data_IF_570091315845
#
_entry.id   IF_570091315845
#
_cell.length_a   1.000
_cell.length_b   1.000
_cell.length_c   1.000
_cell.angle_alpha   90.00
_cell.angle_beta   90.00
_cell.angle_gamma   90.00
#
_symmetry.space_group_name_H-M   'P 1'
#
loop_
_entity.id
_entity.type
_entity.pdbx_description
1 polymer ?
#
# COMPACT_ATOMS: atom_id res chain seq x y z
N UNK A 1 20.48 -4.56 3.38
CA UNK A 1 19.37 -2.64 3.41
C UNK A 1 18.88 -3.34 4.75
N UNK A 2 18.59 -2.28 5.36
CA UNK A 2 17.61 -2.16 6.63
C UNK A 2 16.16 -1.81 6.34
N UNK A 3 15.19 -2.12 6.24
CA UNK A 3 13.60 -2.04 5.45
C UNK A 3 12.42 -1.97 6.64
N UNK A 4 12.00 -0.91 6.81
CA UNK A 4 10.84 -0.88 7.65
C UNK A 4 9.47 -0.31 6.94
N UNK A 5 8.45 -0.74 7.71
CA UNK A 5 7.12 -1.11 6.55
C UNK A 5 6.17 -0.47 7.90
N UNK A 6 5.31 0.94 6.90
CA UNK A 6 4.30 1.36 7.77
C UNK A 6 3.27 0.51 7.46
N UNK A 7 2.32 0.31 8.25
CA UNK A 7 1.08 0.30 8.35
C UNK A 7 1.73 -1.71 8.13
N UNK A 8 2.55 -2.47 9.18
CA UNK A 8 3.05 -3.45 8.98
C UNK A 8 2.25 -4.66 9.37
N UNK A 9 0.69 -4.39 9.93
CA UNK A 9 -0.10 -5.45 10.37
C UNK A 9 -1.07 -5.76 8.94
N UNK A 10 -0.95 -4.69 8.03
CA UNK A 10 -1.69 -4.49 6.58
C UNK A 10 -1.32 -6.04 6.28
N UNK A 11 -2.64 -6.39 4.92
CA UNK A 11 -2.23 -7.32 3.92
C UNK A 11 -1.33 -7.34 3.25
N UNK A 12 -0.84 -6.51 2.54
CA UNK A 12 0.42 -6.18 1.96
C UNK A 12 1.59 -6.33 2.70
N UNK A 13 1.57 -5.84 3.51
CA UNK A 13 2.63 -5.25 4.59
C UNK A 13 3.39 -6.73 5.23
N UNK A 14 2.30 -7.25 5.42
CA UNK A 14 2.80 -8.52 6.48
C UNK A 14 3.37 -9.42 5.66
N UNK A 15 3.01 -9.96 4.28
CA UNK A 15 3.33 -10.79 3.19
C UNK A 15 4.73 -9.97 2.57
N UNK A 16 5.01 -8.11 2.85
CA UNK A 16 6.28 -8.08 2.09
C UNK A 16 7.18 -8.00 3.63
N UNK A 17 7.13 -7.99 4.90
CA UNK A 17 7.67 -8.13 6.26
C UNK A 17 8.07 -9.59 5.80
N UNK A 18 7.81 -11.02 5.86
CA UNK A 18 7.96 -12.27 4.89
C UNK A 18 9.12 -12.16 4.20
N UNK A 19 8.55 -11.42 3.35
CA UNK A 19 10.00 -11.46 2.22
C UNK A 19 11.22 -10.68 1.90
N UNK A 20 11.38 -9.63 2.72
CA UNK A 20 12.39 -9.04 3.31
C UNK A 20 13.22 -9.52 3.89
N UNK A 21 13.85 -10.36 4.61
CA UNK A 21 14.30 -11.61 5.59
C UNK A 21 14.68 -12.72 4.24
N UNK A 22 13.78 -12.69 3.53
CA UNK A 22 14.31 -14.03 2.39
C UNK A 22 15.04 -13.18 0.66
N UNK A 23 15.28 -12.44 0.98
CA UNK A 23 15.86 -11.18 0.35
C UNK A 23 17.29 -11.11 0.61
N UNK A 24 17.88 -11.54 1.73
CA UNK A 24 19.04 -11.36 2.72
C UNK A 24 18.85 -9.49 3.03
N UNK A 25 17.73 -9.08 3.43
CA UNK A 25 17.56 -7.90 3.92
C UNK A 25 16.81 -8.13 5.20
N UNK A 26 17.50 -6.83 6.00
CA UNK A 26 16.72 -6.64 7.51
C UNK A 26 15.26 -6.18 7.79
N UNK A 27 14.75 -6.50 8.04
CA UNK A 27 13.34 -6.24 8.08
C UNK A 27 13.10 -5.30 9.99
N UNK A 28 13.14 -4.43 9.48
CA UNK A 28 12.91 -3.46 11.27
C UNK A 28 11.37 -3.19 11.59
N UNK A 29 10.79 -3.60 12.25
CA UNK A 29 9.92 -3.19 12.69
C UNK A 29 9.65 -1.98 13.32
N UNK A 30 8.88 -1.34 13.21
CA UNK A 30 8.11 -0.17 13.48
C UNK A 30 7.55 -0.21 14.87
N UNK A 31 6.73 -1.16 14.93
CA UNK A 31 5.42 -1.73 16.16
C UNK A 31 6.53 -2.23 17.46
N UNK A 32 7.61 -2.88 17.14
CA UNK A 32 8.56 -3.01 18.17
C UNK A 32 9.61 -2.32 18.73
N UNK A 33 9.53 -0.72 18.03
CA UNK A 33 10.52 0.46 18.89
C UNK A 33 10.12 0.51 19.87
N UNK A 34 11.62 1.35 20.13
CA UNK A 34 10.58 2.46 21.67
C UNK A 34 9.89 3.20 21.71
N UNK A 35 9.94 3.77 20.09
CA UNK A 35 8.61 4.77 19.73
C UNK A 35 7.21 4.18 19.65
N UNK A 36 6.82 2.94 19.58
CA UNK A 36 5.30 2.26 19.68
C UNK A 36 4.43 3.18 20.73
N UNK A 37 4.95 4.09 21.71
CA UNK A 37 4.24 4.94 21.94
C UNK A 37 3.57 5.90 21.52
N UNK A 38 4.22 6.36 20.28
CA UNK A 38 3.20 7.34 19.09
C UNK A 38 2.05 6.51 18.46
N UNK A 39 2.16 5.02 18.44
CA UNK A 39 1.28 4.25 17.68
C UNK A 39 -0.43 3.93 18.50
N UNK A 40 -1.68 4.71 18.06
CA UNK A 40 -2.32 4.44 18.55
C UNK A 40 -3.09 3.05 17.90
N UNK A 41 -3.48 1.79 18.87
CA UNK A 41 -4.27 0.92 17.89
C UNK A 41 -5.51 1.43 17.86
N UNK A 42 -5.87 1.25 16.94
CA UNK A 42 -7.95 1.45 16.57
C UNK A 42 -8.20 0.31 17.01
N UNK A 43 -9.37 0.45 17.50
CA UNK A 43 -10.50 -0.60 17.88
C UNK A 43 -10.57 -2.25 16.84
N UNK A 44 -10.60 -1.46 15.37
CA UNK A 44 -10.34 -2.89 14.37
C UNK A 44 -8.67 -3.00 14.09
N UNK A 45 -7.85 -2.65 15.10
CA UNK A 45 -6.19 -3.27 15.54
C UNK A 45 -5.68 -3.00 14.12
N UNK A 46 -5.93 -1.68 13.40
CA UNK A 46 -5.41 -0.84 12.46
C UNK A 46 -4.10 -0.21 13.33
N UNK A 47 -3.05 0.01 13.09
CA UNK A 47 -2.03 0.72 13.59
C UNK A 47 -1.78 1.67 12.37
N UNK A 48 -2.56 2.97 13.08
CA UNK A 48 -2.63 4.15 12.29
C UNK A 48 -1.28 4.83 13.18
N UNK A 49 -0.69 5.50 12.26
CA UNK A 49 0.77 6.24 12.14
C UNK A 49 0.31 7.48 12.89
N UNK A 50 0.46 7.59 13.97
CA UNK A 50 -0.01 9.07 14.98
C UNK A 50 1.00 9.63 15.42
N UNK A 51 2.18 9.78 15.07
CA UNK A 51 3.15 10.87 14.88
C UNK A 51 2.94 11.86 13.88
N UNK A 52 2.03 12.97 14.18
CA UNK A 52 1.58 14.02 13.21
C UNK A 52 3.43 15.16 13.25
N UNK A 53 4.52 14.42 13.91
CA UNK A 53 5.43 15.11 14.09
C UNK A 53 6.41 14.62 13.15
N UNK A 54 7.18 15.35 12.10
CA UNK A 54 7.88 15.28 11.03
C UNK A 54 9.57 14.94 11.90
N UNK A 55 10.20 15.33 12.82
CA UNK A 55 11.08 15.14 13.77
C UNK A 55 11.05 14.21 14.43
N UNK A 56 10.06 13.39 15.05
CA UNK A 56 9.67 12.30 15.95
C UNK A 56 9.72 10.98 14.99
N UNK A 57 9.62 10.89 13.72
CA UNK A 57 9.56 10.29 12.23
C UNK A 57 10.91 10.10 11.97
N UNK A 58 11.35 11.23 11.91
CA UNK A 58 12.90 11.52 11.09
C UNK A 58 13.80 10.67 12.74
N UNK A 59 13.75 11.28 13.72
CA UNK A 59 14.24 10.52 14.92
C UNK A 59 14.45 9.30 14.96
N UNK A 60 13.15 8.25 14.70
CA UNK A 60 13.03 7.15 14.39
C UNK A 60 13.30 6.24 13.63
N UNK A 61 13.47 7.09 12.08
CA UNK A 61 14.48 6.37 11.10
C UNK A 61 15.44 6.67 11.21
N UNK A 62 16.00 7.34 11.80
CA UNK A 62 17.91 7.62 12.27
C UNK A 62 17.89 6.36 13.41
N UNK A 63 17.64 6.78 14.23
CA UNK A 63 18.03 5.61 15.41
C UNK A 63 17.90 4.23 15.10
N UNK A 64 16.66 3.36 14.32
CA UNK A 64 16.81 2.61 13.52
C UNK A 64 17.78 2.01 12.33
N UNK A 65 18.51 3.32 12.01
CA UNK A 65 19.08 3.38 10.64
C UNK A 65 18.86 2.46 9.15
N UNK A 66 17.52 3.39 9.00
CA UNK A 66 16.70 3.17 8.07
C UNK A 66 16.81 3.48 6.40
N UNK A 67 17.43 2.32 5.76
CA UNK A 67 17.36 2.44 4.01
C UNK A 67 16.53 2.25 3.28
N UNK A 68 15.30 2.13 3.68
CA UNK A 68 14.07 1.74 3.02
C UNK A 68 12.96 2.32 3.74
N UNK A 69 12.27 3.06 3.76
CA UNK A 69 10.95 3.23 3.86
C UNK A 69 9.65 2.62 2.97
N UNK A 70 9.41 1.30 3.18
CA UNK A 70 7.89 1.22 2.93
C UNK A 70 6.41 1.60 2.66
N UNK A 71 5.96 2.89 2.64
CA UNK A 71 5.26 3.27 3.16
C UNK A 71 3.56 3.09 2.13
N UNK A 72 3.00 2.21 3.26
CA UNK A 72 1.71 0.93 3.25
C UNK A 72 0.65 1.90 3.93
N UNK A 73 0.98 2.28 5.21
CA UNK A 73 -0.34 2.45 6.00
C UNK A 73 -0.85 3.90 5.32
N UNK A 74 -2.31 3.09 5.05
CA UNK A 74 -3.68 4.10 4.58
C UNK A 74 -5.02 3.34 4.94
N UNK A 75 -5.66 3.94 5.53
CA UNK A 75 -7.02 3.58 5.25
C UNK A 75 -7.56 3.39 4.02
N UNK A 76 -8.05 2.43 3.69
CA UNK A 76 -8.42 1.40 2.37
C UNK A 76 -9.63 1.26 2.79
N UNK A 77 -10.26 1.57 1.29
CA UNK A 77 -11.48 1.14 0.14
C UNK A 77 -12.50 2.21 0.68
N UNK A 78 -13.37 2.13 -0.67
CA UNK A 78 -14.11 3.55 -0.06
C UNK A 78 -14.99 4.01 0.62
N UNK A 79 -16.03 2.40 1.42
CA UNK A 79 -17.10 2.56 2.43
C UNK A 79 -16.32 3.26 3.61
N UNK A 80 -15.15 2.72 3.81
CA UNK A 80 -14.57 3.21 5.12
C UNK A 80 -13.95 4.45 5.10
N UNK A 81 -13.57 4.62 3.75
CA UNK A 81 -12.98 5.99 3.59
C UNK A 81 -14.45 7.27 3.70
N UNK A 82 -15.34 7.15 3.41
CA UNK A 82 -16.72 6.97 3.30
C UNK A 82 -17.65 7.54 4.99
N UNK A 83 -17.01 6.64 5.45
CA UNK A 83 -17.13 6.70 6.97
C UNK A 83 -16.51 7.68 7.85
N UNK A 84 -15.78 7.44 7.87
CA UNK A 84 -14.59 8.54 8.82
C UNK A 84 -13.47 9.38 7.71
N UNK A 85 -14.07 10.17 7.01
CA UNK A 85 -12.99 10.80 5.79
C UNK A 85 -12.33 11.84 6.13
N UNK A 86 -12.40 12.69 7.68
CA UNK A 86 -11.50 13.47 8.38
C UNK A 86 -9.79 12.39 8.44
N UNK A 87 -10.18 11.44 9.00
CA UNK A 87 -9.18 9.98 9.67
C UNK A 87 -8.94 9.97 8.22
N UNK A 88 -9.72 9.43 7.62
CA UNK A 88 -8.68 9.16 6.25
C UNK A 88 -7.98 10.39 5.42
N UNK A 89 -8.48 11.36 4.99
CA UNK A 89 -7.54 12.55 5.08
C UNK A 89 -6.14 12.92 5.68
N UNK A 90 -6.14 12.70 7.30
CA UNK A 90 -5.57 12.34 7.85
C UNK A 90 -4.10 11.34 7.61
N UNK A 91 -4.42 10.09 7.31
CA UNK A 91 -3.71 8.95 7.25
C UNK A 91 -3.12 9.07 6.11
N UNK A 92 -3.99 8.96 4.73
CA UNK A 92 -3.62 8.49 3.36
C UNK A 92 -3.14 9.92 2.83
N UNK A 93 -3.38 11.12 3.20
CA UNK A 93 -2.51 12.42 2.68
C UNK A 93 -1.49 13.27 3.39
N UNK A 94 -1.87 13.34 4.84
CA UNK A 94 -0.82 13.65 6.17
C UNK A 94 0.42 13.40 6.58
N UNK A 95 0.09 12.13 6.54
CA UNK A 95 0.57 10.46 7.00
C UNK A 95 1.66 10.56 6.12
N UNK A 96 0.99 10.62 4.77
CA UNK A 96 1.84 10.66 3.31
C UNK A 96 2.84 12.00 3.37
N UNK A 97 2.70 12.78 3.42
CA UNK A 97 3.51 13.99 3.21
C UNK A 97 4.61 14.03 4.66
N UNK A 98 4.19 13.35 6.09
CA UNK A 98 4.97 13.62 7.21
C UNK A 98 5.92 12.59 6.90
N UNK A 99 5.58 11.27 6.48
CA UNK A 99 6.69 9.74 6.13
C UNK A 99 7.92 10.64 5.08
N UNK A 100 7.24 11.38 4.03
CA UNK A 100 8.15 11.53 3.08
C UNK A 100 9.15 12.75 3.35
N UNK A 101 8.60 13.74 4.44
CA UNK A 101 9.53 14.78 5.44
C UNK A 101 10.95 13.78 5.79
N UNK A 102 10.37 13.19 6.35
CA UNK A 102 11.39 12.46 7.55
C UNK A 102 12.38 11.79 7.03
N UNK A 103 11.69 11.00 5.72
CA UNK A 103 12.50 9.69 4.88
C UNK A 103 13.46 11.23 3.97
N UNK A 104 12.94 12.16 3.63
CA UNK A 104 13.93 13.33 3.10
C UNK A 104 15.14 13.97 4.38
N UNK A 105 14.63 13.77 5.40
CA UNK A 105 15.34 14.29 6.66
C UNK A 105 16.79 13.45 7.01
N UNK A 106 16.54 12.22 6.82
CA UNK A 106 17.17 10.86 7.16
C UNK A 106 18.06 10.15 5.79
N UNK A 107 17.74 10.80 4.68
CA UNK A 107 18.21 10.02 3.14
C UNK A 107 17.90 8.99 3.20
N UNK A 108 16.44 8.64 3.61
CA UNK A 108 15.90 7.13 3.54
C UNK A 108 15.15 7.22 2.07
N UNK A 109 15.20 6.12 1.26
CA UNK A 109 14.33 6.21 -0.04
C UNK A 109 13.12 5.49 0.35
N UNK A 110 11.87 6.23 -0.18
CA UNK A 110 10.58 6.01 0.18
C UNK A 110 10.47 5.08 -0.90
N UNK A 111 9.14 3.69 -0.80
CA UNK A 111 9.21 3.45 -1.29
C UNK A 111 7.14 3.31 -1.33
N UNK A 112 6.45 3.96 -2.02
CA UNK A 112 5.06 4.22 -1.73
C UNK A 112 4.36 3.23 -2.16
N UNK A 113 3.33 2.83 -1.61
CA UNK A 113 2.30 1.80 -2.32
C UNK A 113 0.56 2.60 -2.73
N UNK A 114 0.88 3.04 -4.02
CA UNK A 114 -0.16 2.96 -4.67
C UNK A 114 -0.89 2.66 -4.74
N UNK A 115 -1.77 2.78 -6.34
CA UNK A 115 -3.17 1.64 -6.20
C UNK A 115 -3.69 2.03 -8.11
N UNK A 116 -3.92 1.16 -8.24
CA UNK A 116 -4.24 1.48 -9.40
C UNK A 116 -6.10 2.13 -10.07
N UNK A 117 -6.57 2.15 -8.84
CA UNK A 117 -7.54 2.87 -9.03
C UNK A 117 -8.11 3.97 -9.48
N UNK A 118 -7.11 4.72 -9.53
CA UNK A 118 -6.15 6.17 -9.50
C UNK A 118 -6.79 6.56 -11.05
N UNK A 119 -6.71 5.59 -12.01
CA UNK A 119 -6.93 5.97 -13.39
C UNK A 119 -8.55 5.81 -13.69
N UNK A 120 -8.77 6.25 -14.74
CA UNK A 120 -10.42 6.31 -15.15
C UNK A 120 -10.81 4.87 -15.06
N UNK A 121 -10.97 3.70 -14.78
CA UNK A 121 -11.80 2.53 -14.94
C UNK A 121 -12.75 2.48 -15.91
N UNK A 122 -13.57 3.76 -16.32
CA UNK A 122 -15.06 3.67 -17.25
C UNK A 122 -14.06 3.90 -18.32
N UNK A 123 -13.61 4.71 -18.73
CA UNK A 123 -12.26 4.65 -20.28
C UNK A 123 -11.90 3.44 -21.00
N UNK A 124 -11.21 2.60 -19.65
CA UNK A 124 -10.22 1.62 -19.83
C UNK A 124 -11.04 0.30 -19.76
N UNK A 125 -12.38 0.33 -20.00
CA UNK A 125 -13.06 -0.91 -19.84
C UNK A 125 -12.70 -2.04 -21.06
N UNK A 126 -11.90 -2.05 -22.14
CA UNK A 126 -11.74 -2.50 -22.98
C UNK A 126 -9.84 -2.35 -23.52
N UNK A 127 -9.17 -1.26 -22.80
CA UNK A 127 -7.82 -1.07 -23.04
C UNK A 127 -7.24 -1.44 -22.00
N UNK A 128 -5.93 -1.75 -22.07
CA UNK A 128 -4.83 -1.98 -21.24
C UNK A 128 -4.55 -0.27 -21.18
N UNK A 129 -4.01 -0.88 -19.04
CA UNK A 129 -3.60 0.88 -18.25
C UNK A 129 -2.00 0.76 -18.41
N UNK A 130 -1.78 1.47 -18.83
CA UNK A 130 -0.61 2.33 -18.64
C UNK A 130 -0.17 3.07 -17.52
N UNK A 131 1.11 3.32 -16.83
CA UNK A 131 1.99 4.75 -15.83
C UNK A 131 1.14 5.50 -16.42
N UNK A 132 1.68 6.11 -17.57
CA UNK A 132 0.52 7.13 -18.31
C UNK A 132 -0.65 7.10 -19.03
N UNK A 133 -1.13 6.35 -18.61
CA UNK A 133 -2.52 6.51 -19.05
C UNK A 133 -3.33 7.40 -17.96
N UNK A 134 -4.26 8.08 -18.65
CA UNK A 134 -5.07 9.00 -18.11
C UNK A 134 -5.66 8.91 -16.62
N UNK A 135 -5.08 9.56 -15.46
CA UNK A 135 -5.73 9.66 -14.01
C UNK A 135 -6.82 10.34 -13.95
N UNK A 136 -7.88 9.66 -13.43
CA UNK A 136 -9.16 10.05 -13.21
C UNK A 136 -9.70 9.96 -12.25
N UNK A 137 -9.28 9.80 -11.03
CA UNK A 137 -9.93 9.44 -9.26
C UNK A 137 -11.78 9.91 -9.44
N UNK A 138 -11.97 8.80 -9.12
CA UNK A 138 -13.51 9.03 -8.81
C UNK A 138 -13.90 8.41 -7.88
N UNK A 139 -13.31 8.16 -6.75
CA UNK A 139 -13.75 7.84 -5.15
C UNK A 139 -13.08 8.94 -4.38
N UNK A 140 -13.65 8.76 -3.08
CA UNK A 140 -12.32 9.59 -1.96
C UNK A 140 -11.69 8.95 -1.90
N UNK A 141 -11.37 7.74 -1.62
CA UNK A 141 -10.10 6.79 -1.52
C UNK A 141 -9.23 7.21 -3.13
N UNK A 142 -9.60 6.63 -3.76
CA UNK A 142 -8.86 7.10 -5.14
C UNK A 142 -8.02 8.50 -5.37
N UNK A 143 -8.89 9.43 -4.68
CA UNK A 143 -8.27 11.21 -4.68
C UNK A 143 -7.18 11.14 -3.54
N UNK A 144 -7.70 10.25 -2.14
CA UNK A 144 -6.59 11.02 -1.55
C UNK A 144 -5.31 9.65 -1.79
N UNK A 145 -5.71 8.81 -2.13
CA UNK A 145 -4.02 7.90 -2.65
C UNK A 145 -3.71 8.30 -3.66
N UNK A 146 -3.79 9.07 -5.00
CA UNK A 146 -3.36 10.03 -5.92
C UNK A 146 -2.43 11.44 -5.21
N UNK A 147 -3.42 11.86 -4.16
CA UNK A 147 -2.87 13.51 -3.47
C UNK A 147 -1.57 12.53 -2.42
N UNK A 148 -1.44 11.46 -1.85
CA UNK A 148 -0.70 10.92 -1.17
C UNK A 148 0.80 10.36 -2.34
N UNK A 149 0.47 9.90 -3.64
CA UNK A 149 1.08 9.75 -4.64
C UNK A 149 2.11 10.78 -4.87
N UNK A 150 0.90 12.10 -5.43
CA UNK A 150 1.67 13.40 -5.78
C UNK A 150 2.49 14.15 -4.97
N UNK A 151 2.03 13.44 -3.60
CA UNK A 151 3.31 14.35 -1.85
C UNK A 151 4.64 13.89 -2.32
N UNK A 152 4.68 12.12 -2.48
CA UNK A 152 5.98 11.66 -2.65
C UNK A 152 6.58 11.74 -3.56
N UNK A 153 6.22 11.99 -5.12
CA UNK A 153 6.92 12.05 -6.18
C UNK A 153 7.31 13.56 -6.45
N UNK A 154 6.24 14.53 -5.86
CA UNK A 154 6.85 15.94 -6.14
C UNK A 154 8.28 16.21 -4.76
N UNK A 155 7.75 16.27 -3.66
CA UNK A 155 8.52 16.67 -2.48
C UNK A 155 9.88 15.44 -1.95
N UNK A 156 9.55 14.18 -2.68
CA UNK A 156 10.59 12.96 -1.58
C UNK A 156 12.25 13.37 -2.96
N UNK A 157 13.29 13.11 -1.93
CA UNK A 157 14.74 13.06 -2.60
C UNK A 157 14.89 11.97 -3.21
N UNK A 158 14.37 10.93 -2.93
CA UNK A 158 14.43 9.22 -3.79
C UNK A 158 13.42 8.76 -3.00
N UNK A 159 12.60 8.18 -4.06
CA UNK A 159 11.24 7.72 -4.01
C UNK A 159 11.13 6.32 -5.87
N UNK A 160 9.98 5.56 -5.06
CA UNK A 160 9.58 4.69 -5.90
C UNK A 160 7.84 4.54 -5.49
N UNK A 161 7.30 4.49 -6.67
CA UNK A 161 6.02 4.08 -6.50
C UNK A 161 5.68 3.03 -7.04
N UNK A 162 4.75 2.45 -6.41
CA UNK A 162 4.29 0.51 -6.98
C UNK A 162 2.62 0.72 -6.84
N UNK A 163 1.95 0.48 -7.81
CA UNK A 163 0.41 0.75 -7.68
C UNK A 163 0.27 -1.38 -7.73
N UNK A 164 -0.16 -2.00 -6.09
CA UNK A 164 -0.68 -2.79 -6.94
C UNK A 164 -2.21 -2.67 -7.56
N UNK A 165 -2.86 -4.02 -8.12
CA UNK A 165 -3.73 -4.04 -8.78
C UNK A 165 -4.58 -4.84 -7.52
N UNK A 166 -5.84 -5.58 -7.94
CA UNK A 166 -6.51 -6.30 -7.14
C UNK A 166 -5.79 -7.88 -6.19
N UNK A 167 -4.80 -7.70 -5.70
CA UNK A 167 -3.90 -8.58 -4.78
C UNK A 167 -4.91 -9.36 -3.76
N UNK A 168 -4.58 -10.93 -4.01
CA UNK A 168 -5.51 -11.54 -4.00
C UNK A 168 -4.36 -12.38 -2.73
N UNK A 169 -4.37 -13.75 -1.72
CA UNK A 169 -4.00 -14.76 -0.85
C UNK A 169 -2.94 -14.49 0.04
N UNK A 170 -2.14 -15.30 0.55
CA UNK A 170 -1.19 -15.13 1.45
C UNK A 170 -1.60 -14.83 2.73
N UNK A 171 -0.70 -14.18 4.00
CA UNK A 171 -1.91 -13.45 5.11
C UNK A 171 -2.44 -12.31 5.46
N UNK A 172 -3.79 -12.24 5.96
CA UNK A 172 -4.55 -11.31 5.85
C UNK A 172 -5.14 -10.99 4.98
N UNK A 173 -5.41 -11.64 3.71
CA UNK A 173 -7.06 -11.71 2.76
C UNK A 173 -7.87 -11.72 3.80
N UNK A 174 -8.59 -10.75 3.97
CA UNK A 174 -9.86 -11.20 4.75
C UNK A 174 -10.68 -10.69 3.50
N UNK A 175 -10.57 -9.40 2.81
CA UNK A 175 -11.89 -8.78 1.74
C UNK A 175 -11.36 -8.90 0.43
N UNK A 176 -10.55 -9.43 -0.21
CA UNK A 176 -10.79 -9.80 -1.82
C UNK A 176 -12.24 -11.00 -1.64
N UNK A 177 -12.21 -10.85 -3.17
CA UNK A 177 -13.44 -11.16 -3.72
C UNK A 177 -13.16 -12.82 -3.40
N UNK A 178 -11.88 -13.83 -3.60
CA UNK A 178 -11.46 -14.78 -4.11
C UNK A 178 -11.54 -15.59 -2.78
N UNK A 179 -10.92 -14.24 -1.45
CA UNK A 179 -10.75 -14.75 -0.40
C UNK A 179 -12.04 -14.84 0.44
N UNK A 180 -13.14 -13.82 0.22
CA UNK A 180 -14.20 -14.25 0.52
C UNK A 180 -15.34 -15.70 -0.47
N UNK A 181 -15.21 -15.76 -1.72
CA UNK A 181 -15.24 -16.88 -2.41
C UNK A 181 -15.00 -18.24 -1.42
N UNK A 182 -13.42 -18.37 -1.25
CA UNK A 182 -13.35 -19.56 -0.51
C UNK A 182 -13.76 -19.95 0.69
N UNK A 183 -13.52 -18.75 1.43
CA UNK A 183 -13.99 -18.52 2.68
C UNK A 183 -15.78 -19.23 2.70
N UNK A 184 -16.79 -18.64 1.96
CA UNK A 184 -17.96 -19.17 1.64
C UNK A 184 -18.10 -20.49 1.57
N UNK A 185 -17.29 -20.90 0.65
CA UNK A 185 -17.00 -22.27 -0.14
C UNK A 185 -17.23 -23.22 1.15
N UNK A 186 -15.59 -22.99 1.90
CA UNK A 186 -15.49 -23.56 3.22
C UNK A 186 -16.41 -24.08 3.89
N UNK A 187 -17.33 -23.03 4.78
CA UNK A 187 -18.38 -22.43 5.17
C UNK A 187 -19.64 -23.15 4.94
N UNK A 188 -19.71 -23.91 3.53
CA UNK A 188 -21.25 -24.25 3.01
C UNK A 188 -22.20 -23.13 2.72
N UNK A 189 -21.60 -21.51 2.53
CA UNK A 189 -22.23 -20.55 2.74
C UNK A 189 -23.07 -20.37 1.05
N UNK A 190 -24.35 -20.79 0.74
CA UNK A 190 -24.86 -20.97 -0.69
C UNK A 190 -24.66 -20.04 -1.44
N UNK A 191 -24.87 -18.73 -1.06
CA UNK A 191 -24.99 -17.50 -1.49
C UNK A 191 -24.27 -16.40 -0.84
N UNK A 192 -23.31 -15.56 -1.89
CA UNK A 192 -22.34 -15.12 -1.67
C UNK A 192 -22.96 -13.48 -2.84
N UNK A 193 -23.26 -12.59 -1.78
CA UNK A 193 -23.88 -11.22 -2.42
C UNK A 193 -22.91 -10.48 -2.45
N UNK A 194 -21.97 -10.01 -4.12
CA UNK A 194 -21.44 -9.82 -4.96
C UNK A 194 -21.56 -8.62 -5.67
N UNK A 195 -21.45 -7.40 -5.60
CA UNK A 195 -21.40 -6.61 -5.99
C UNK A 195 -20.71 -6.36 -7.79
N UNK A 196 -20.47 -7.40 -8.32
CA UNK A 196 -19.98 -7.08 -9.81
C UNK A 196 -20.40 -7.47 -10.94
N UNK A 197 -20.13 -6.54 -11.98
CA UNK A 197 -20.39 -6.62 -12.98
C UNK A 197 -19.38 -7.68 -14.02
N UNK A 198 -20.45 -9.30 -13.89
CA UNK A 198 -19.52 -10.37 -14.43
C UNK A 198 -18.83 -10.35 -16.09
N UNK A 199 -19.29 -9.47 -17.08
CA UNK A 199 -18.74 -8.89 -18.01
C UNK A 199 -17.29 -8.26 -18.06
N UNK A 200 -16.79 -7.61 -16.63
CA UNK A 200 -15.27 -6.62 -16.09
C UNK A 200 -14.75 -7.60 -16.30
N UNK A 201 -13.28 -7.58 -17.03
CA UNK A 201 -12.34 -8.63 -17.02
C UNK A 201 -11.85 -7.55 -15.85
N UNK A 202 -11.06 -8.17 -15.13
CA UNK A 202 -10.51 -8.04 -13.49
C UNK A 202 -9.47 -8.62 -13.90
N UNK A 203 -8.10 -8.37 -13.79
CA UNK A 203 -6.55 -8.86 -13.20
C UNK A 203 -6.71 -8.90 -11.89
N UNK A 204 -6.45 -10.17 -11.13
CA UNK A 204 -6.04 -10.51 -9.98
C UNK A 204 -4.51 -11.07 -10.02
N UNK A 205 -3.92 -10.46 -8.93
CA UNK A 205 -2.58 -10.69 -8.41
C UNK A 205 -2.15 -11.21 -7.25
N UNK A 206 -1.68 -12.53 -7.54
CA UNK A 206 -1.49 -13.34 -6.01
C UNK A 206 -0.18 -12.16 -5.39
N UNK A 207 -0.75 -11.64 -4.45
CA UNK A 207 0.20 -10.85 -3.10
C UNK A 207 1.72 -11.59 -2.88
N UNK A 208 2.27 -12.76 -3.08
CA UNK A 208 3.43 -13.19 -2.92
C UNK A 208 4.48 -12.24 -4.22
N UNK A 209 3.41 -12.41 -5.81
CA UNK A 209 4.25 -12.28 -6.75
C UNK A 209 4.21 -10.55 -6.63
N UNK A 210 3.43 -9.53 -6.07
CA UNK A 210 3.01 -8.33 -5.60
C UNK A 210 4.49 -8.10 -5.00
N UNK A 211 4.58 -8.97 -4.03
CA UNK A 211 5.70 -8.47 -3.24
C UNK A 211 7.23 -8.88 -3.73
N UNK A 212 7.53 -9.97 -4.61
CA UNK A 212 8.29 -10.11 -5.25
C UNK A 212 9.07 -9.34 -6.16
N UNK A 213 8.01 -8.60 -6.95
CA UNK A 213 8.14 -7.25 -7.68
C UNK A 213 8.85 -6.26 -6.77
N UNK A 214 8.20 -5.67 -5.86
CA UNK A 214 8.58 -4.75 -5.36
C UNK A 214 10.05 -4.84 -4.64
N UNK A 215 10.09 -5.97 -4.20
CA UNK A 215 11.42 -6.62 -3.78
C UNK A 215 12.68 -6.30 -4.57
N UNK A 216 12.20 -6.50 -6.18
CA UNK A 216 13.11 -7.17 -6.67
C UNK A 216 13.15 -5.12 -7.49
N UNK A 217 12.32 -4.75 -7.40
CA UNK A 217 12.61 -3.50 -7.99
C UNK A 217 13.29 -2.29 -6.62
N UNK A 218 13.61 -2.76 -5.11
CA UNK A 218 14.06 -2.49 -4.16
C UNK A 218 15.69 -2.83 -4.36
N UNK A 219 16.03 -3.73 -4.93
CA UNK A 219 17.40 -4.59 -4.57
C UNK A 219 17.91 -3.95 -6.35
N UNK A 220 17.32 -3.75 -6.91
CA UNK A 220 17.82 -3.17 -8.13
C UNK A 220 17.96 -1.53 -8.28
N UNK A 221 17.79 -1.18 -6.83
CA UNK A 221 17.76 0.35 -6.89
C UNK A 221 17.11 1.66 -7.53
N UNK A 222 16.11 0.64 -8.13
CA UNK A 222 15.04 1.50 -9.06
C UNK A 222 14.09 3.07 -8.49
N UNK A 223 14.80 3.98 -9.05
CA UNK A 223 14.33 5.08 -8.37
C UNK A 223 13.83 6.41 -9.38
N UNK A 224 12.44 7.31 -8.84
CA UNK A 224 11.91 8.13 -9.54
C UNK A 224 11.47 7.49 -10.63
N UNK A 225 10.82 5.92 -10.46
CA UNK A 225 9.52 5.87 -11.43
C UNK A 225 8.33 5.28 -10.51
N UNK A 226 7.42 4.70 -11.15
CA UNK A 226 6.26 4.32 -11.25
C UNK A 226 6.01 3.14 -11.87
N UNK A 227 5.28 1.93 -10.86
CA UNK A 227 5.17 0.91 -11.98
C UNK A 227 3.36 0.68 -11.57
N UNK A 228 2.91 0.24 -12.57
CA UNK A 228 1.80 -0.72 -12.50
C UNK A 228 2.23 -2.18 -11.63
N UNK A 229 2.16 -3.04 -11.24
CA UNK A 229 2.03 -4.01 -11.15
C UNK A 229 0.88 -4.98 -10.88
N UNK A 230 1.27 -5.85 -11.89
CA UNK A 230 -0.09 -6.29 -12.73
C UNK A 230 -0.01 -7.76 -12.86
N UNK A 231 -0.75 -8.76 -12.72
CA UNK A 231 -0.46 -9.82 -13.60
C UNK A 231 -0.27 -9.92 -14.79
N UNK A 232 0.83 -11.65 -15.77
CA UNK A 232 0.78 -11.16 -16.77
C UNK A 232 -0.04 -12.08 -17.79
N UNK A 233 -1.36 -12.26 -17.23
CA UNK A 233 -2.61 -12.96 -17.75
C UNK A 233 -3.81 -12.85 -16.92
N UNK A 234 -4.38 -11.82 -17.95
CA UNK A 234 -5.69 -10.88 -17.06
C UNK A 234 -6.89 -12.01 -17.13
N UNK A 235 -7.73 -12.27 -15.77
CA UNK A 235 -8.84 -13.83 -15.69
C UNK A 235 -9.93 -12.86 -15.67
N UNK A 236 -10.48 -13.44 -16.63
CA UNK A 236 -12.01 -13.61 -16.66
C UNK A 236 -13.12 -13.90 -15.63
#
# INVERSE_FOLDING_TARGET
MRIAITGEKGFIASNLSNKINKFSHEFVSLDESKYSEGYETTESGEVCVYSNSIEKWSQLLSDLDVDVIIHNAAVVGTDVVALNPEHAISTNVLGTHIITEAANNTNTKIVYIGTTVIYDTYLYQENEIYEDSTIYPRTNYAVQKYAGEMTVKNNAKNWLVVRPLFAYGGVGDMNSLISKSLFSIHNNINNIDMFLNPEKIKDYMHVEDFCNSVMDLIVNDISYEDFNITAENPHN
#
